data_IF_337959208835
#
_entry.id   IF_337959208835
#
_cell.length_a   1.000
_cell.length_b   1.000
_cell.length_c   1.000
_cell.angle_alpha   90.00
_cell.angle_beta   90.00
_cell.angle_gamma   90.00
#
_symmetry.space_group_name_H-M   'P 1'
#
loop_
_entity.id
_entity.type
_entity.pdbx_description
1 polymer ?
#
# COMPACT_ATOMS: atom_id res chain seq x y z
N UNK A 1 17.68 -0.13 18.19
CA UNK A 1 18.78 -1.22 17.55
C UNK A 1 18.33 -2.20 17.58
N UNK A 2 18.45 -3.02 19.21
CA UNK A 2 18.17 -4.79 19.49
C UNK A 2 16.90 -4.97 18.93
N UNK A 3 15.32 -4.24 19.08
CA UNK A 3 14.31 -4.59 18.30
C UNK A 3 14.18 -5.17 16.74
N UNK A 4 15.14 -4.64 16.14
CA UNK A 4 15.21 -4.47 14.49
C UNK A 4 16.40 -5.94 13.98
N UNK A 5 17.20 -6.07 15.55
CA UNK A 5 18.18 -6.99 14.99
C UNK A 5 16.91 -8.61 15.04
N UNK A 6 16.83 -8.30 16.42
CA UNK A 6 15.96 -9.54 16.82
C UNK A 6 14.78 -10.01 15.70
N UNK A 7 13.92 -8.71 15.18
CA UNK A 7 13.32 -8.97 13.71
C UNK A 7 14.20 -9.50 12.78
N UNK A 8 14.82 -9.21 12.67
CA UNK A 8 15.69 -9.81 11.25
C UNK A 8 16.55 -11.32 11.44
N UNK A 9 16.35 -11.22 13.07
CA UNK A 9 17.20 -13.04 12.92
C UNK A 9 15.88 -13.99 12.86
N UNK A 10 14.62 -13.28 13.31
CA UNK A 10 13.05 -14.28 13.13
C UNK A 10 13.37 -14.28 11.40
N UNK A 11 13.25 -13.13 10.86
CA UNK A 11 13.31 -13.72 9.05
C UNK A 11 13.96 -14.28 9.00
N UNK A 12 15.64 -14.18 8.88
CA UNK A 12 16.01 -15.52 8.25
C UNK A 12 15.97 -16.85 8.86
N UNK A 13 16.27 -16.83 10.49
CA UNK A 13 16.37 -18.25 11.14
C UNK A 13 14.91 -19.14 11.23
N UNK A 14 13.87 -17.86 11.47
CA UNK A 14 12.41 -18.43 11.86
C UNK A 14 11.88 -19.20 10.22
N UNK A 15 11.81 -17.95 9.66
CA UNK A 15 10.90 -17.82 8.09
C UNK A 15 11.46 -18.31 6.99
N UNK A 16 12.99 -18.14 6.63
CA UNK A 16 13.30 -17.91 5.60
C UNK A 16 14.39 -19.56 5.63
N UNK A 17 14.70 -19.73 6.99
CA UNK A 17 15.38 -20.94 6.97
C UNK A 17 16.73 -21.20 6.65
N UNK A 18 17.46 -19.90 6.72
CA UNK A 18 18.62 -19.68 5.76
C UNK A 18 19.49 -18.91 6.72
N UNK A 19 20.61 -19.55 6.73
CA UNK A 19 22.05 -18.37 7.58
C UNK A 19 22.53 -17.01 5.91
N UNK A 20 22.23 -15.84 6.71
CA UNK A 20 22.49 -14.54 6.13
C UNK A 20 23.67 -14.54 5.18
N UNK A 21 24.63 -15.12 5.96
CA UNK A 21 25.72 -14.74 5.58
C UNK A 21 26.13 -15.20 4.51
N UNK A 22 26.50 -14.39 3.43
CA UNK A 22 26.89 -14.89 2.28
C UNK A 22 25.58 -14.44 1.08
N UNK A 23 24.66 -13.65 1.18
CA UNK A 23 23.55 -13.38 0.92
C UNK A 23 23.03 -12.47 0.21
N UNK A 24 22.56 -12.60 -1.09
CA UNK A 24 22.09 -10.94 -1.14
C UNK A 24 20.64 -10.94 -0.81
N UNK A 25 20.39 -9.62 -0.35
CA UNK A 25 19.05 -9.22 -0.06
C UNK A 25 18.47 -7.99 -0.84
N UNK A 26 17.00 -8.10 -0.76
CA UNK A 26 16.68 -7.14 -1.39
C UNK A 26 15.43 -6.77 -0.08
N UNK A 27 15.48 -5.14 -0.11
CA UNK A 27 14.69 -4.60 0.60
C UNK A 27 13.46 -3.64 0.16
N UNK A 28 12.19 -4.19 -0.42
CA UNK A 28 11.33 -3.48 -0.76
C UNK A 28 10.69 -2.56 0.22
N UNK A 29 10.67 -0.92 -0.39
CA UNK A 29 10.68 -0.45 0.81
C UNK A 29 9.54 0.66 -0.04
N UNK A 30 9.20 1.58 1.09
CA UNK A 30 8.33 2.90 0.63
C UNK A 30 9.06 3.85 -0.01
N UNK A 31 9.16 4.53 -0.66
CA UNK A 31 9.97 5.48 -1.42
C UNK A 31 10.26 6.74 -0.25
N UNK A 32 9.34 7.25 0.19
CA UNK A 32 8.93 7.96 1.41
C UNK A 32 10.03 7.28 2.71
N UNK A 33 9.91 6.16 2.81
CA UNK A 33 11.34 5.87 4.01
C UNK A 33 12.35 6.65 4.64
N UNK A 34 12.36 6.71 5.80
CA UNK A 34 13.67 7.90 6.49
C UNK A 34 14.46 6.98 6.19
N UNK A 35 15.64 8.04 5.83
CA UNK A 35 17.46 7.58 5.35
C UNK A 35 17.79 6.61 6.56
N UNK A 36 18.08 7.46 7.58
CA UNK A 36 18.09 7.32 8.99
C UNK A 36 17.67 5.42 9.18
N UNK A 37 16.83 5.20 9.25
CA UNK A 37 15.97 3.96 8.97
C UNK A 37 16.78 2.95 8.06
N UNK A 38 17.33 3.13 6.85
CA UNK A 38 17.89 2.62 5.55
C UNK A 38 19.17 2.24 6.09
N UNK A 39 20.00 3.44 6.90
CA UNK A 39 21.28 3.42 6.97
C UNK A 39 21.41 2.00 8.32
N UNK A 40 20.35 2.44 9.43
CA UNK A 40 20.45 1.32 10.79
C UNK A 40 20.41 0.05 9.75
N UNK A 41 19.14 -0.26 8.58
CA UNK A 41 18.80 -1.57 8.21
C UNK A 41 20.10 -1.86 7.44
N UNK A 42 20.85 -0.89 6.76
CA UNK A 42 22.31 -1.83 6.07
C UNK A 42 22.80 -1.96 6.94
N UNK A 43 23.38 -1.25 7.94
CA UNK A 43 24.16 -1.03 9.26
C UNK A 43 24.03 -2.81 9.55
N UNK A 44 23.06 -3.07 9.99
CA UNK A 44 22.35 -4.40 11.02
C UNK A 44 22.68 -5.41 9.80
N UNK A 45 22.43 -5.50 8.81
CA UNK A 45 22.90 -6.07 7.46
C UNK A 45 23.86 -6.74 6.90
N UNK A 46 24.58 -5.51 7.21
CA UNK A 46 26.29 -5.79 6.37
C UNK A 46 27.35 -5.97 7.36
N UNK A 47 26.94 -5.39 8.47
CA UNK A 47 27.67 -5.43 10.20
C UNK A 47 27.57 -6.92 10.53
N UNK A 48 26.57 -7.00 10.73
CA UNK A 48 25.73 -7.79 11.67
C UNK A 48 25.99 -9.31 11.31
N UNK A 49 25.25 -8.98 10.12
CA UNK A 49 24.56 -10.49 9.58
C UNK A 49 25.73 -10.67 8.01
N UNK A 50 26.64 -9.96 7.92
CA UNK A 50 27.80 -10.22 6.86
C UNK A 50 26.97 -10.33 5.41
N UNK A 51 26.05 -10.05 5.20
CA UNK A 51 24.96 -9.87 3.80
C UNK A 51 26.33 -9.65 2.60
N UNK A 52 26.35 -10.50 1.29
CA UNK A 52 27.16 -9.95 0.11
C UNK A 52 26.82 -8.82 -0.55
N UNK A 53 25.41 -8.84 -0.57
CA UNK A 53 24.67 -7.14 -1.48
C UNK A 53 23.28 -6.87 -0.94
N UNK A 54 23.25 -5.53 -1.01
CA UNK A 54 22.30 -4.76 -0.44
C UNK A 54 21.58 -4.25 -1.43
N UNK A 55 20.50 -4.46 -1.54
CA UNK A 55 19.54 -3.67 -3.11
C UNK A 55 18.20 -3.15 -2.43
N UNK A 56 17.65 -1.69 -2.07
CA UNK A 56 16.53 -1.29 -1.89
C UNK A 56 15.55 -0.87 -3.30
N UNK A 57 14.59 -1.29 -3.31
CA UNK A 57 13.42 -1.28 -4.21
C UNK A 57 12.36 -0.84 -3.79
N UNK A 58 11.89 0.64 -4.82
CA UNK A 58 10.71 1.14 -4.39
C UNK A 58 9.45 0.12 -4.04
N UNK A 59 8.49 -0.12 -3.51
CA UNK A 59 7.33 -0.76 -3.43
C UNK A 59 6.27 -0.17 -4.92
N UNK A 60 6.31 0.86 -4.99
CA UNK A 60 5.62 1.10 -6.13
C UNK A 60 5.67 0.70 -7.58
N UNK A 61 7.34 0.90 -7.89
CA UNK A 61 7.70 0.00 -9.26
C UNK A 61 8.20 -0.96 -9.20
N UNK A 62 8.61 -1.69 -7.95
CA UNK A 62 7.95 -3.07 -7.85
C UNK A 62 6.78 -3.74 -8.34
N UNK A 63 5.67 -3.25 -7.87
CA UNK A 63 4.48 -3.62 -8.14
C UNK A 63 4.10 -3.60 -9.62
N UNK A 64 4.81 -2.34 -10.18
CA UNK A 64 5.05 -2.12 -12.22
C UNK A 64 5.26 -3.26 -12.57
N UNK A 65 6.12 -3.91 -11.81
CA UNK A 65 7.25 -4.64 -12.68
C UNK A 65 6.84 -6.01 -12.94
N UNK A 66 5.47 -6.19 -11.78
CA UNK A 66 4.90 -7.75 -11.76
C UNK A 66 3.61 -7.64 -12.81
N UNK A 67 3.78 -6.57 -13.61
CA UNK A 67 2.69 -6.20 -14.42
C UNK A 67 3.45 -6.03 -16.33
N UNK A 68 4.72 -6.02 -16.04
CA UNK A 68 5.34 -5.55 -17.04
C UNK A 68 4.89 -4.10 -17.57
N UNK A 69 3.84 -3.08 -17.04
CA UNK A 69 3.91 -1.73 -17.20
C UNK A 69 5.15 -0.54 -16.56
N UNK A 70 5.86 -0.26 -17.39
CA UNK A 70 6.66 1.26 -16.99
C UNK A 70 6.07 2.51 -16.80
N UNK A 71 5.23 2.50 -17.13
CA UNK A 71 4.11 4.17 -16.57
C UNK A 71 2.62 3.83 -16.25
N UNK A 72 2.65 4.15 -15.07
CA UNK A 72 1.63 3.51 -14.78
C UNK A 72 0.73 4.55 -13.41
N UNK A 73 -0.03 4.93 -12.59
CA UNK A 73 -0.28 5.45 -11.32
C UNK A 73 -0.44 4.01 -10.42
N UNK A 74 0.37 3.83 -9.51
CA UNK A 74 0.29 3.42 -8.25
C UNK A 74 -0.31 3.76 -7.10
N UNK A 75 -1.21 3.69 -6.33
CA UNK A 75 -2.10 3.53 -5.12
C UNK A 75 -1.75 2.49 -3.94
N UNK A 76 -0.77 3.00 -3.11
CA UNK A 76 -0.68 1.66 -1.98
C UNK A 76 -1.71 2.35 -0.59
N UNK A 77 -2.73 1.24 -0.44
CA UNK A 77 -3.66 1.56 0.73
C UNK A 77 -2.82 0.57 1.43
N UNK A 78 -2.06 1.03 2.56
CA UNK A 78 -2.00 0.44 3.67
C UNK A 78 -2.31 0.28 4.95
N UNK A 79 -1.73 0.36 6.16
CA UNK A 79 -2.08 0.55 7.48
C UNK A 79 -2.04 1.75 7.91
N UNK A 80 -1.30 2.27 8.01
CA UNK A 80 -1.65 4.05 8.86
C UNK A 80 -1.77 4.60 7.62
N UNK A 81 -1.31 4.77 6.54
CA UNK A 81 -1.57 5.64 5.71
C UNK A 81 -2.00 5.39 3.39
N UNK A 82 -2.21 6.13 3.05
CA UNK A 82 -2.36 5.76 1.64
C UNK A 82 -1.86 6.59 0.79
N UNK A 83 -0.71 6.10 -0.40
CA UNK A 83 0.53 6.64 -0.91
C UNK A 83 0.40 6.65 -2.37
N UNK A 84 0.32 7.59 -3.36
CA UNK A 84 -0.20 7.59 -4.45
C UNK A 84 1.20 8.23 -5.24
N UNK A 85 1.79 7.60 -6.04
CA UNK A 85 3.06 8.01 -6.91
C UNK A 85 2.85 7.49 -8.22
N UNK A 86 2.66 8.79 -9.10
CA UNK A 86 3.08 7.76 -10.70
C UNK A 86 4.50 7.69 -11.08
N UNK A 87 4.28 6.67 -11.18
CA UNK A 87 5.98 6.48 -12.33
C UNK A 87 5.51 6.54 -13.58
N UNK A 88 6.85 6.51 -14.60
CA UNK A 88 6.78 7.26 -15.88
C UNK A 88 8.03 6.91 -16.22
N UNK A 89 7.72 5.51 -17.46
CA UNK A 89 8.93 4.68 -18.15
C UNK A 89 10.09 4.33 -16.81
N UNK A 90 9.02 3.68 -15.98
CA UNK A 90 10.28 2.89 -14.90
C UNK A 90 10.93 3.84 -14.02
N UNK A 91 10.64 5.41 -13.82
CA UNK A 91 10.88 5.76 -12.78
C UNK A 91 9.81 7.35 -12.12
N UNK A 92 9.63 6.85 -10.94
CA UNK A 92 8.62 7.82 -10.32
C UNK A 92 8.55 8.64 -10.15
N UNK A 93 7.85 9.96 -10.36
CA UNK A 93 7.54 11.24 -10.33
C UNK A 93 7.40 11.83 -9.04
N UNK A 94 8.39 11.84 -8.34
CA UNK A 94 8.20 12.05 -6.64
C UNK A 94 7.38 13.47 -7.05
N UNK A 95 7.47 14.54 -7.99
CA UNK A 95 6.93 15.70 -7.01
C UNK A 95 5.38 15.94 -7.12
N UNK A 96 5.15 14.80 -7.78
CA UNK A 96 3.50 14.57 -8.07
C UNK A 96 3.24 13.70 -7.33
N UNK A 97 3.57 12.99 -6.52
CA UNK A 97 3.25 12.09 -4.92
C UNK A 97 2.16 12.91 -4.38
N UNK A 98 1.31 12.02 -3.74
CA UNK A 98 0.00 12.57 -2.47
C UNK A 98 0.15 11.43 -1.75
N UNK A 99 -0.43 11.67 -0.34
CA UNK A 99 -0.05 10.79 0.59
C UNK A 99 -1.64 11.43 2.00
N UNK A 100 -2.42 10.50 2.15
CA UNK A 100 -3.18 10.60 3.32
C UNK A 100 -2.62 9.52 4.58
N UNK A 101 -3.46 10.43 5.43
CA UNK A 101 -3.21 9.58 6.87
C UNK A 101 -4.36 8.46 7.34
N UNK A 102 -4.94 7.79 5.76
CA UNK A 102 -6.24 7.61 6.39
C UNK A 102 -6.69 6.17 5.43
N UNK A 103 -6.50 4.87 6.28
CA UNK A 103 -6.36 4.06 5.60
C UNK A 103 -6.96 2.43 6.41
N UNK A 104 -6.27 1.56 6.38
CA UNK A 104 -6.51 0.73 7.37
C UNK A 104 -7.04 0.31 8.78
N UNK A 105 -6.06 1.15 9.52
CA UNK A 105 -6.12 1.29 10.98
C UNK A 105 -7.78 2.85 10.99
N UNK A 106 -7.72 3.44 9.79
CA UNK A 106 -8.81 4.09 10.22
C UNK A 106 -10.54 2.97 10.08
N UNK A 107 -10.23 2.72 9.33
CA UNK A 107 -11.38 1.30 9.69
C UNK A 107 -11.68 0.77 10.51
N UNK A 108 -10.33 0.01 11.37
CA UNK A 108 -10.06 -0.73 12.53
C UNK A 108 -10.93 0.26 14.13
N UNK A 109 -11.05 1.92 13.45
CA UNK A 109 -10.68 2.57 14.68
C UNK A 109 -12.67 2.45 14.71
N UNK A 110 -12.79 2.22 13.12
CA UNK A 110 -14.30 2.56 13.36
C UNK A 110 -15.29 1.25 13.90
N UNK A 111 -14.46 0.09 13.64
CA UNK A 111 -14.64 -1.21 14.04
C UNK A 111 -15.04 -1.12 15.73
N UNK A 112 -13.49 -0.55 16.11
CA UNK A 112 -13.57 -0.55 17.66
C UNK A 112 -14.74 0.32 18.66
N UNK A 113 -14.98 1.30 17.74
CA UNK A 113 -16.11 2.61 18.36
C UNK A 113 -17.39 1.90 18.21
N UNK A 114 -17.54 1.32 17.11
CA UNK A 114 -19.03 0.91 16.96
C UNK A 114 -19.49 -0.46 17.31
N UNK A 115 -18.29 -1.43 17.90
CA UNK A 115 -18.79 -2.52 18.45
C UNK A 115 -18.33 -2.53 20.08
N UNK A 116 -18.88 -2.90 21.14
CA UNK A 116 -18.93 -3.31 22.26
C UNK A 116 -18.08 -4.54 22.64
N UNK A 117 -16.76 -4.68 22.50
CA UNK A 117 -15.93 -5.78 22.66
C UNK A 117 -15.47 -5.71 24.17
N UNK A 118 -16.27 -5.22 25.12
CA UNK A 118 -16.23 -5.40 26.54
C UNK A 118 -14.62 -5.21 27.41
N UNK A 119 -14.08 -5.26 28.27
CA UNK A 119 -13.35 -5.04 28.64
C UNK A 119 -12.08 -6.43 28.45
N UNK A 120 -11.44 -6.21 27.06
CA UNK A 120 -10.41 -7.19 27.24
C UNK A 120 -8.87 -5.89 26.97
N UNK A 121 -8.23 -6.21 26.90
CA UNK A 121 -6.25 -5.91 26.53
C UNK A 121 -6.58 -5.05 25.28
N UNK A 122 -6.04 -4.02 25.13
CA UNK A 122 -5.52 -3.09 23.73
C UNK A 122 -5.34 -4.32 22.74
N UNK A 123 -4.35 -4.85 23.22
CA UNK A 123 -3.38 -5.90 21.93
C UNK A 123 -3.89 -6.92 21.71
N UNK A 124 -5.55 -7.67 22.27
CA UNK A 124 -6.23 -8.36 21.84
C UNK A 124 -7.52 -7.40 20.76
N UNK A 125 -7.59 -6.50 21.22
CA UNK A 125 -9.02 -5.48 20.60
C UNK A 125 -8.21 -5.26 18.84
N UNK A 126 -6.97 -5.24 18.66
CA UNK A 126 -6.45 -4.49 17.75
C UNK A 126 -6.75 -5.80 16.92
N UNK A 127 -5.97 -7.12 17.37
CA UNK A 127 -5.98 -8.26 16.38
C UNK A 127 -7.69 -8.27 16.14
N UNK A 128 -8.54 -8.58 17.11
CA UNK A 128 -9.78 -8.72 16.90
C UNK A 128 -10.48 -7.63 15.74
N UNK A 129 -9.78 -6.51 15.79
CA UNK A 129 -10.63 -5.39 14.57
C UNK A 129 -10.00 -6.09 13.03
N UNK A 130 -8.89 -5.71 13.56
CA UNK A 130 -8.46 -6.45 11.66
C UNK A 130 -8.73 -7.80 11.31
N UNK A 131 -9.15 -8.44 12.15
CA UNK A 131 -9.98 -9.79 11.96
C UNK A 131 -11.34 -9.99 11.35
N UNK A 132 -11.94 -8.81 12.20
CA UNK A 132 -13.78 -8.67 12.06
C UNK A 132 -13.46 -7.65 10.46
N UNK A 133 -12.70 -6.99 10.21
CA UNK A 133 -12.52 -6.25 8.84
C UNK A 133 -12.42 -7.22 7.56
N UNK A 134 -11.37 -8.23 7.88
CA UNK A 134 -10.93 -8.74 7.23
C UNK A 134 -12.41 -9.62 6.81
N UNK A 135 -12.77 -10.47 7.50
CA UNK A 135 -13.53 -11.81 7.61
C UNK A 135 -15.47 -11.20 7.51
N UNK A 136 -15.72 -10.15 7.90
CA UNK A 136 -16.98 -9.78 8.34
C UNK A 136 -17.32 -8.40 7.12
N UNK A 137 -16.60 -7.42 7.16
CA UNK A 137 -16.64 -6.21 6.52
C UNK A 137 -16.85 -6.00 4.91
N UNK A 138 -17.13 -5.31 3.94
CA UNK A 138 -16.89 -5.18 2.73
C UNK A 138 -16.96 -3.27 2.52
N UNK A 139 -16.75 -3.51 0.54
CA UNK A 139 -17.15 -2.23 0.54
C UNK A 139 -18.36 -1.84 -0.26
N UNK A 140 -19.49 -1.06 0.36
CA UNK A 140 -20.75 -0.98 -0.40
C UNK A 140 -20.41 -0.13 -1.73
N UNK A 141 -21.51 -0.29 -2.49
CA UNK A 141 -21.62 0.75 -4.10
C UNK A 141 -21.62 2.10 -3.49
N UNK A 142 -21.69 3.29 -4.24
CA UNK A 142 -21.57 4.34 -4.17
C UNK A 142 -23.15 5.00 -4.19
N UNK A 143 -23.76 4.02 -4.90
CA UNK A 143 -25.33 4.57 -4.26
C UNK A 143 -25.58 4.14 -3.28
N UNK A 144 -26.02 2.68 -2.60
CA UNK A 144 -25.72 2.44 -1.53
C UNK A 144 -25.07 3.09 -0.36
N UNK A 145 -24.24 3.56 -0.41
CA UNK A 145 -23.39 4.33 0.48
C UNK A 145 -24.31 5.60 0.86
N UNK A 146 -24.81 6.07 -0.50
CA UNK A 146 -24.85 8.07 -0.29
C UNK A 146 -26.14 7.06 0.52
N UNK A 147 -26.95 6.56 -0.06
CA UNK A 147 -28.91 6.42 0.71
C UNK A 147 -28.35 5.97 2.20
N UNK A 148 -27.67 5.09 2.84
CA UNK A 148 -27.56 4.99 4.47
C UNK A 148 -26.81 6.51 4.58
N UNK A 149 -26.10 7.08 4.10
CA UNK A 149 -25.61 8.01 4.70
C UNK A 149 -26.88 9.42 4.87
N UNK A 150 -28.04 8.94 4.15
CA UNK A 150 -29.19 9.93 4.60
C UNK A 150 -30.01 9.36 5.73
N UNK A 151 -29.50 7.91 6.33
CA UNK A 151 -30.65 7.41 6.96
C UNK A 151 -31.38 6.78 6.97
N UNK A 152 -31.35 6.22 5.41
CA UNK A 152 -32.79 5.43 4.87
C UNK A 152 -32.09 3.95 4.85
N UNK A 153 -33.46 3.27 5.32
CA UNK A 153 -32.52 1.60 5.16
C UNK A 153 -33.01 1.48 3.32
N UNK A 154 -31.96 0.83 3.41
CA UNK A 154 -31.79 0.64 1.93
C UNK A 154 -32.15 -1.61 1.62
N UNK A 155 -33.20 -1.52 1.04
CA UNK A 155 -33.49 -2.87 0.31
C UNK A 155 -32.73 -3.75 -0.93
N UNK A 156 -32.10 -4.60 -0.07
CA UNK A 156 -32.01 -5.83 0.66
C UNK A 156 -31.42 -5.26 1.52
N UNK A 157 -31.70 -5.67 3.04
CA UNK A 157 -30.68 -5.00 4.17
C UNK A 157 -29.55 -6.39 4.73
N UNK A 158 -28.57 -5.65 4.98
CA UNK A 158 -27.21 -7.16 4.99
C UNK A 158 -27.34 -7.88 6.12
N UNK A 159 -27.17 -8.75 6.22
CA UNK A 159 -27.42 -9.96 7.56
C UNK A 159 -25.89 -9.81 8.59
N UNK A 160 -26.62 -9.75 9.57
CA UNK A 160 -26.22 -9.44 10.44
C UNK A 160 -24.79 -10.94 10.87
N UNK A 161 -23.94 -10.87 11.04
CA UNK A 161 -23.18 -11.98 10.94
C UNK A 161 -22.43 -12.30 12.56
N UNK A 162 -22.43 -13.69 13.21
CA UNK A 162 -21.90 -13.82 14.24
C UNK A 162 -20.47 -14.03 14.41
N UNK A 163 -19.39 -13.57 15.17
CA UNK A 163 -18.21 -13.20 15.21
C UNK A 163 -17.80 -14.53 16.63
N UNK A 164 -17.16 -15.15 16.47
CA UNK A 164 -16.73 -15.94 17.38
C UNK A 164 -15.14 -15.43 18.16
N UNK A 165 -15.07 -14.59 19.21
CA UNK A 165 -13.75 -14.21 20.12
C UNK A 165 -13.62 -16.03 20.60
N UNK A 166 -12.85 -16.30 19.99
CA UNK A 166 -11.28 -17.57 20.63
C UNK A 166 -12.53 -18.97 21.61
N UNK A 167 -13.58 -19.06 20.23
CA UNK A 167 -14.33 -19.97 20.30
C UNK A 167 -15.32 -20.05 21.83
N UNK A 168 -15.03 -19.03 22.90
CA UNK A 168 -16.11 -18.92 24.03
C UNK A 168 -16.81 -18.25 23.92
N UNK A 169 -16.92 -16.80 23.48
CA UNK A 169 -17.21 -15.43 23.22
C UNK A 169 -17.93 -15.23 21.77
N UNK A 170 -19.65 -14.89 21.48
CA UNK A 170 -19.67 -14.59 20.68
C UNK A 170 -20.12 -12.62 20.41
N UNK A 171 -19.85 -12.54 19.27
CA UNK A 171 -20.15 -10.65 19.10
C UNK A 171 -21.25 -10.56 17.50
N UNK A 172 -22.45 -10.06 17.91
CA UNK A 172 -22.78 -9.84 16.85
C UNK A 172 -22.65 -8.94 15.88
N UNK A 173 -22.53 -9.05 14.83
CA UNK A 173 -21.27 -7.90 13.82
C UNK A 173 -23.00 -7.29 13.13
N UNK A 174 -23.34 -6.31 13.60
CA UNK A 174 -24.49 -5.50 12.54
C UNK A 174 -24.07 -5.52 11.06
N UNK A 175 -25.39 -5.72 9.83
CA UNK A 175 -25.31 -5.71 8.69
C UNK A 175 -24.26 -4.14 8.34
N UNK A 176 -24.69 -3.20 9.12
CA UNK A 176 -24.60 -1.49 9.09
C UNK A 176 -23.38 -1.45 9.28
N UNK A 177 -22.47 -2.08 10.23
CA UNK A 177 -21.29 -1.86 10.25
C UNK A 177 -20.25 -2.30 9.11
N UNK A 178 -20.98 -4.02 8.65
CA UNK A 178 -20.34 -4.53 7.54
C UNK A 178 -20.21 -3.63 6.44
N UNK A 179 -20.97 -3.23 6.11
CA UNK A 179 -21.40 -1.81 5.14
C UNK A 179 -20.37 -0.96 4.94
N UNK A 180 -20.32 -0.16 5.74
CA UNK A 180 -20.48 1.44 6.58
C UNK A 180 -18.86 1.67 6.75
N UNK A 181 -17.95 0.75 7.78
CA UNK A 181 -16.77 0.79 8.16
C UNK A 181 -15.75 1.62 6.71
N UNK A 182 -15.95 0.97 5.47
CA UNK A 182 -15.29 1.32 4.77
C UNK A 182 -15.76 2.93 3.96
N UNK A 183 -16.52 3.41 4.41
CA UNK A 183 -17.18 4.97 3.75
C UNK A 183 -15.77 5.53 4.50
N UNK A 184 -15.38 5.95 5.33
CA UNK A 184 -14.49 6.76 5.96
C UNK A 184 -13.02 6.97 4.67
N UNK A 185 -12.95 5.93 4.14
CA UNK A 185 -11.79 6.15 3.33
C UNK A 185 -12.53 6.89 1.78
N UNK A 186 -13.52 7.04 1.68
CA UNK A 186 -14.10 7.62 0.72
C UNK A 186 -14.70 8.92 0.87
N UNK A 187 -14.68 9.48 2.36
CA UNK A 187 -14.78 10.71 3.02
C UNK A 187 -14.09 11.53 2.59
N UNK A 188 -14.97 12.66 2.23
CA UNK A 188 -13.76 13.90 2.04
C UNK A 188 -13.52 14.34 3.09
N UNK A 189 -12.09 15.27 3.55
CA UNK A 189 -11.70 15.49 4.33
C UNK A 189 -11.95 16.76 5.03
N UNK A 190 -11.37 18.26 5.85
CA UNK A 190 -11.87 18.81 5.75
C UNK A 190 -11.43 19.63 4.60
N UNK A 191 -9.98 19.46 3.82
CA UNK A 191 -9.46 19.77 3.04
C UNK A 191 -10.17 19.41 1.78
N UNK A 192 -11.11 18.87 1.86
CA UNK A 192 -11.38 18.30 0.33
C UNK A 192 -10.80 16.86 -0.11
N UNK A 193 -10.34 16.37 0.76
CA UNK A 193 -9.10 15.21 -0.06
C UNK A 193 -9.95 14.09 0.54
N UNK A 194 -9.63 13.24 -0.28
CA UNK A 194 -9.96 11.92 -0.38
C UNK A 194 -9.09 10.78 -1.59
N UNK A 195 -9.14 9.53 -1.40
CA UNK A 195 -7.98 8.56 -2.49
C UNK A 195 -8.93 8.95 -3.75
N UNK A 196 -9.90 9.31 -4.19
CA UNK A 196 -10.58 10.02 -5.40
C UNK A 196 -9.68 11.13 -5.86
N UNK A 197 -9.98 12.17 -4.77
CA UNK A 197 -9.38 13.41 -5.58
C UNK A 197 -7.85 13.20 -5.37
N UNK A 198 -7.03 12.33 -4.92
CA UNK A 198 -5.78 12.09 -5.27
C UNK A 198 -5.55 12.05 -6.38
N UNK A 199 -6.33 10.38 -6.73
CA UNK A 199 -5.95 10.25 -7.76
C UNK A 199 -6.52 11.62 -8.80
N UNK A 200 -6.99 12.51 -9.11
CA UNK A 200 -7.57 13.18 -9.83
C UNK A 200 -6.49 14.31 -10.20
N UNK A 201 -6.26 14.29 -8.38
CA UNK A 201 -5.40 15.73 -8.61
C UNK A 201 -3.78 15.90 -9.45
N UNK A 202 -3.40 14.30 -8.49
CA UNK A 202 -2.10 13.67 -9.65
C UNK A 202 -1.99 13.43 -10.91
N UNK A 203 -3.45 13.09 -11.51
CA UNK A 203 -3.69 13.30 -12.71
C UNK A 203 -3.64 14.77 -13.52
N UNK A 204 -4.42 15.74 -13.08
CA UNK A 204 -4.70 16.87 -13.28
C UNK A 204 -2.96 17.37 -13.46
N UNK A 205 -2.24 17.59 -12.22
CA UNK A 205 -0.67 18.02 -12.30
C UNK A 205 0.45 17.78 -12.81
N UNK A 206 0.00 16.54 -13.87
CA UNK A 206 0.82 15.74 -14.55
C UNK A 206 0.75 16.64 -15.82
N UNK A 207 1.88 16.21 -16.75
CA UNK A 207 2.20 16.81 -17.70
C UNK A 207 1.06 16.05 -18.61
N UNK A 208 0.48 16.80 -19.98
CA UNK A 208 -0.83 16.45 -20.60
C UNK A 208 -0.15 15.26 -21.12
N UNK A 209 0.70 14.60 -21.93
CA UNK A 209 1.12 13.54 -22.82
C UNK A 209 1.28 12.08 -21.83
N UNK A 210 1.32 12.48 -20.74
CA UNK A 210 1.23 10.80 -19.41
C UNK A 210 -0.34 10.87 -19.05
N UNK A 211 -0.96 11.90 -18.67
CA UNK A 211 -2.33 11.98 -18.13
C UNK A 211 -3.38 10.86 -18.47
N UNK A 212 -3.35 10.50 -20.13
CA UNK A 212 -4.20 9.65 -20.82
C UNK A 212 -3.59 8.15 -20.58
N UNK A 213 -2.22 7.74 -20.13
CA UNK A 213 -1.14 6.66 -19.47
C UNK A 213 -1.19 6.19 -18.45
N UNK A 214 -1.37 7.19 -17.40
CA UNK A 214 -1.99 7.26 -15.94
C UNK A 214 -3.30 6.98 -15.68
N UNK A 215 -4.16 7.25 -16.20
CA UNK A 215 -6.11 7.02 -16.26
C UNK A 215 -5.85 5.81 -16.68
N UNK A 216 -5.40 5.00 -17.84
CA UNK A 216 -5.76 3.63 -18.10
C UNK A 216 -4.28 2.62 -17.65
N UNK A 217 -3.17 3.12 -16.81
CA UNK A 217 -2.64 2.36 -16.27
C UNK A 217 -2.49 2.47 -14.51
N UNK A 218 -3.79 2.63 -13.86
CA UNK A 218 -3.73 2.56 -12.30
C UNK A 218 -4.06 0.82 -12.02
N UNK A 219 -2.82 1.00 -10.58
CA UNK A 219 -2.65 -0.25 -10.00
C UNK A 219 -2.91 0.12 -8.67
N UNK A 220 -3.73 -1.33 -7.81
CA UNK A 220 -4.29 -0.77 -6.63
C UNK A 220 -3.25 -1.58 -5.50
N UNK A 221 -2.78 -1.26 -4.63
CA UNK A 221 -1.25 -1.87 -4.17
C UNK A 221 -1.77 -1.89 -2.73
N UNK A 222 -1.53 -2.96 -1.69
CA UNK A 222 -1.66 -2.66 -0.12
C UNK A 222 -3.07 -3.38 0.38
N UNK A 223 -2.58 -3.94 1.77
CA UNK A 223 -3.70 -5.15 2.88
C UNK A 223 -5.15 -4.22 2.11
N UNK A 224 -5.40 -3.32 2.39
CA UNK A 224 -6.97 -2.44 2.52
C UNK A 224 -7.43 -2.91 1.20
N UNK A 225 -6.94 -2.72 0.25
CA UNK A 225 -7.50 -2.90 -1.00
C UNK A 225 -7.94 -3.98 -1.53
N UNK A 226 -7.38 -5.70 -0.60
CA UNK A 226 -7.80 -6.66 -0.85
C UNK A 226 -9.79 -6.80 -0.02
N UNK A 227 -10.60 -5.68 0.29
CA UNK A 227 -11.53 -5.55 1.02
C UNK A 227 -12.30 -6.05 -0.18
N UNK A 228 -13.52 -6.77 -0.26
CA UNK A 228 -14.16 -6.81 -1.32
C UNK A 228 -15.35 -5.95 -1.87
N UNK A 229 -14.90 -5.24 -3.08
CA UNK A 229 -16.03 -4.30 -3.59
C UNK A 229 -15.10 -2.68 -3.57
N UNK A 230 -13.45 -2.92 -2.92
CA UNK A 230 -13.29 -1.50 -3.05
C UNK A 230 -12.89 -0.91 -4.58
N UNK A 231 -12.25 -1.55 -5.54
CA UNK A 231 -12.12 -1.27 -6.41
C UNK A 231 -13.47 -0.83 -7.74
N UNK A 232 -14.48 -1.72 -7.40
CA UNK A 232 -15.74 -1.21 -8.30
C UNK A 232 -16.15 -0.05 -7.18
N UNK A 233 -16.41 0.52 -6.15
CA UNK A 233 -16.87 1.64 -5.29
C UNK A 233 -15.42 2.94 -5.79
N UNK A 234 -14.18 2.43 -5.69
CA UNK A 234 -13.39 3.66 -6.33
C UNK A 234 -13.36 3.61 -8.11
N UNK A 235 -13.95 2.70 -8.31
CA UNK A 235 -14.15 3.38 -10.22
C UNK A 235 -15.73 4.10 -10.12
N UNK A 236 -16.44 4.05 -9.56
CA UNK A 236 -17.85 4.59 -9.02
C UNK A 236 -17.82 6.09 -8.50
N UNK A 237 -16.60 6.31 -7.51
CA UNK A 237 -16.37 7.32 -6.98
C UNK A 237 -15.58 8.29 -8.37
N UNK A 238 -14.71 7.76 -9.00
CA UNK A 238 -14.01 8.76 -9.74
C UNK A 238 -14.19 8.57 -10.91
N UNK A 239 -15.35 7.78 -11.31
CA UNK A 239 -16.43 8.70 -12.63
C UNK A 239 -17.40 9.91 -11.78
N UNK A 240 -17.94 9.86 -10.80
CA UNK A 240 -18.55 11.05 -10.06
C UNK A 240 -17.93 11.98 -10.03
N UNK A 241 -16.58 12.29 -9.33
CA UNK A 241 -16.45 13.07 -8.90
C UNK A 241 -15.51 13.50 -10.33
N UNK A 242 -15.06 12.58 -11.88
CA UNK A 242 -15.12 13.64 -12.87
C UNK A 242 -15.89 14.43 -13.80
N UNK A 243 -17.23 14.11 -13.00
CA UNK A 243 -18.19 15.28 -13.64
C UNK A 243 -18.18 16.88 -12.80
N UNK A 244 -17.43 17.02 -12.04
CA UNK A 244 -17.30 18.13 -11.01
C UNK A 244 -16.08 18.92 -12.11
N UNK A 245 -16.65 20.22 -11.91
CA UNK A 245 -15.89 21.82 -13.32
C UNK A 245 -14.79 21.57 -12.86
N UNK A 246 -13.97 21.69 -12.06
CA UNK A 246 -12.30 21.07 -11.85
C UNK A 246 -12.41 20.54 -12.44
N UNK A 247 -12.22 19.19 -12.70
CA UNK A 247 -11.86 18.27 -13.80
C UNK A 247 -12.22 17.94 -15.46
N UNK A 248 -13.28 19.05 -15.52
CA UNK A 248 -13.27 19.13 -17.36
C UNK A 248 -12.41 19.08 -18.10
N UNK A 249 -11.19 19.65 -17.71
CA UNK A 249 -9.80 19.87 -18.48
C UNK A 249 -9.42 18.38 -18.59
N UNK A 250 -9.50 17.30 -17.91
CA UNK A 250 -9.32 16.02 -17.88
C UNK A 250 -10.21 15.07 -18.65
N UNK A 251 -9.97 15.14 -20.29
CA UNK A 251 -10.89 14.46 -21.06
C UNK A 251 -10.52 12.96 -21.22
N UNK A 252 -10.83 12.14 -19.80
CA UNK A 252 -10.49 10.79 -19.57
C UNK A 252 -11.62 10.22 -19.95
N UNK A 253 -11.71 9.36 -20.95
CA UNK A 253 -12.85 8.54 -21.34
C UNK A 253 -12.89 7.38 -20.59
N UNK A 254 -12.17 6.45 -19.79
CA UNK A 254 -11.95 5.49 -19.10
C UNK A 254 -10.59 5.90 -18.25
N UNK A 255 -11.16 5.15 -16.47
CA UNK A 255 -10.33 4.35 -16.27
C UNK A 255 -10.21 3.10 -15.58
N UNK A 256 -8.58 2.04 -16.23
CA UNK A 256 -8.06 1.30 -16.26
C UNK A 256 -7.37 0.65 -15.12
N UNK A 257 -8.04 -0.29 -14.53
CA UNK A 257 -7.21 -1.14 -13.22
C UNK A 257 -6.70 -1.90 -13.73
N UNK A 258 -5.28 -2.25 -13.73
CA UNK A 258 -4.66 -3.39 -14.05
C UNK A 258 -4.75 -4.78 -12.72
N UNK A 259 -4.78 -5.82 -12.91
CA UNK A 259 -4.57 -6.70 -11.51
C UNK A 259 -3.51 -7.44 -11.78
N UNK A 260 -2.86 -7.57 -10.69
CA UNK A 260 -1.61 -8.64 -10.52
C UNK A 260 -1.58 -10.37 -10.44
N UNK A 261 -1.15 -11.18 -11.13
CA UNK A 261 -1.16 -12.20 -10.60
C UNK A 261 -0.74 -12.70 -9.10
N UNK A 262 -0.73 -12.13 -7.83
CA UNK A 262 -0.60 -11.94 -6.81
C UNK A 262 -2.02 -11.52 -6.40
N UNK A 263 -2.51 -11.52 -4.72
CA UNK A 263 -2.64 -10.52 -4.26
C UNK A 263 -2.69 -9.12 -3.88
N UNK A 264 -2.80 -8.16 -3.68
CA UNK A 264 -2.98 -6.95 -3.43
C UNK A 264 -1.75 -6.20 -2.27
N UNK A 265 -2.21 -7.15 -1.38
CA UNK A 265 -1.15 -7.00 -0.02
C UNK A 265 0.10 -7.86 -0.64
N UNK A 266 0.59 -8.40 -1.71
CA UNK A 266 2.14 -9.60 -2.16
C UNK A 266 2.56 -8.64 -2.65
N UNK A 267 1.62 -7.94 -3.79
CA UNK A 267 2.57 -7.19 -5.19
C UNK A 267 3.90 -6.89 -5.21
N UNK A 268 3.93 -5.64 -4.32
CA UNK A 268 5.07 -5.37 -3.99
C UNK A 268 6.38 -6.15 -3.82
N UNK A 269 5.93 -6.85 -3.21
CA UNK A 269 7.11 -8.26 -2.90
C UNK A 269 7.43 -9.24 -3.80
N UNK A 270 5.94 -9.57 -4.44
CA UNK A 270 6.77 -10.35 -6.07
C UNK A 270 7.22 -9.74 -6.86
N UNK A 271 7.05 -8.21 -6.93
CA UNK A 271 7.72 -7.26 -7.53
C UNK A 271 9.28 -7.28 -7.31
N UNK A 272 9.51 -7.46 -5.93
CA UNK A 272 10.83 -6.92 -5.32
C UNK A 272 11.70 -8.77 -5.87
N UNK A 273 10.71 -9.60 -5.72
CA UNK A 273 11.08 -11.41 -6.04
C UNK A 273 11.33 -11.57 -7.70
N UNK A 274 10.74 -10.66 -8.27
CA UNK A 274 11.29 -10.78 -10.11
C UNK A 274 12.39 -9.97 -10.08
N UNK A 275 12.17 -8.48 -9.53
CA UNK A 275 13.51 -7.99 -9.97
C UNK A 275 14.59 -8.63 -9.28
N UNK A 276 14.91 -9.42 -7.85
CA UNK A 276 15.82 -10.03 -7.37
C UNK A 276 16.43 -11.21 -8.52
N UNK A 277 15.41 -11.58 -9.46
CA UNK A 277 15.44 -13.19 -10.20
C UNK A 277 16.28 -12.62 -11.40
N UNK A 278 16.27 -11.19 -11.81
CA UNK A 278 16.74 -10.74 -12.62
C UNK A 278 18.36 -10.00 -12.97
N UNK A 279 19.42 -10.52 -14.22
CA UNK A 279 20.86 -9.61 -14.15
C UNK A 279 21.05 -8.09 -13.67
N UNK A 280 19.81 -7.62 -13.19
CA UNK A 280 20.00 -6.40 -13.09
C UNK A 280 20.71 -6.00 -11.78
N UNK A 281 19.80 -6.52 -10.73
CA UNK A 281 20.59 -6.83 -9.06
C UNK A 281 22.07 -6.08 -9.09
N UNK A 282 22.88 -7.25 -9.98
CA UNK A 282 23.99 -7.40 -10.14
C UNK A 282 24.63 -5.53 -10.05
N UNK A 283 23.65 -4.84 -10.56
CA UNK A 283 23.93 -3.41 -11.76
C UNK A 283 24.16 -2.39 -10.09
N UNK A 284 22.78 -2.56 -9.62
CA UNK A 284 22.17 -1.59 -9.04
C UNK A 284 22.58 -1.97 -7.52
N UNK A 285 22.81 -3.49 -7.08
CA UNK A 285 22.95 -3.26 -5.48
C UNK A 285 24.54 -2.89 -5.22
N UNK A 286 24.28 -2.46 -4.24
CA UNK A 286 25.41 -2.38 -3.21
C UNK A 286 26.09 -3.46 -2.32
N UNK A 287 27.37 -3.18 -2.80
CA UNK A 287 28.31 -4.57 -1.89
C UNK A 287 28.78 -4.16 -0.59
N UNK A 288 29.10 -5.32 -0.09
CA UNK A 288 29.56 -5.31 1.15
C UNK A 288 30.84 -4.53 1.70
N UNK A 289 31.55 -4.37 1.03
CA UNK A 289 32.84 -4.11 0.34
C UNK A 289 32.87 -2.36 0.24
N UNK A 290 32.06 -2.13 -0.53
CA UNK A 290 32.01 -0.83 -0.98
C UNK A 290 31.05 0.17 0.49
N UNK A 291 30.30 -0.55 0.85
CA UNK A 291 29.39 -0.42 2.17
C UNK A 291 31.01 -0.11 3.15
N UNK A 292 31.62 -1.22 3.54
CA UNK A 292 32.74 -0.79 4.48
C UNK A 292 33.63 0.48 4.21
N UNK A 293 33.43 0.83 2.95
CA UNK A 293 34.75 1.76 2.53
C UNK A 293 33.72 3.20 2.39
N UNK A 294 32.93 2.95 2.29
CA UNK A 294 32.32 4.65 1.69
C UNK A 294 31.22 5.32 3.45
N UNK A 295 30.83 4.13 4.01
CA UNK A 295 29.65 3.93 4.81
C UNK A 295 28.41 4.54 4.23
N UNK A 296 28.04 4.39 3.30
CA UNK A 296 26.72 5.10 2.89
C UNK A 296 26.02 4.08 1.83
N UNK A 297 24.74 4.04 2.07
CA UNK A 297 23.89 3.53 1.25
C UNK A 297 23.35 4.38 0.21
N UNK A 298 23.33 4.06 -0.80
CA UNK A 298 22.77 4.69 -2.19
C UNK A 298 20.98 4.85 -1.97
N UNK A 299 20.69 6.15 -2.20
CA UNK A 299 19.30 6.09 -2.10
C UNK A 299 18.50 5.63 -3.57
N UNK A 300 17.35 5.11 -3.67
CA UNK A 300 17.06 5.11 -5.47
C UNK A 300 17.07 6.06 -6.15
N UNK A 301 17.09 6.90 -5.98
CA UNK A 301 17.76 8.52 -7.12
C UNK A 301 19.12 8.37 -7.19
N UNK A 302 20.02 7.95 -6.23
CA UNK A 302 21.31 8.21 -6.93
C UNK A 302 21.97 6.76 -7.07
N UNK A 303 21.31 5.44 -6.54
CA UNK A 303 21.78 4.28 -7.38
C UNK A 303 22.43 4.55 -8.48
N UNK A 304 22.01 5.24 -9.62
CA UNK A 304 22.49 5.15 -11.14
C UNK A 304 23.63 6.15 -11.04
N UNK A 305 23.64 7.49 -10.29
CA UNK A 305 24.45 8.50 -10.40
C UNK A 305 25.87 8.11 -10.17
N UNK A 306 26.24 7.07 -9.17
CA UNK A 306 27.92 6.48 -8.87
C UNK A 306 29.00 5.55 -9.60
N UNK A 307 27.81 5.41 -10.62
CA UNK A 307 28.42 3.95 -11.57
C UNK A 307 29.88 4.98 -12.16
N UNK A 308 30.04 6.27 -12.03
CA UNK A 308 31.53 6.50 -13.16
C UNK A 308 32.28 7.31 -12.23
N UNK A 309 32.84 6.69 -11.32
CA UNK A 309 34.04 7.50 -11.25
C UNK A 309 35.28 6.76 -10.80
N UNK A 310 35.70 5.95 -12.31
CA UNK A 310 37.04 4.94 -12.41
C UNK A 310 37.50 6.39 -13.13
#
# INVERSE_FOLDING_TARGET
MLALTNFIHMLFYKYALVAPKDKKVIIVESLLSPTIFKEILAKVLFITYEVTSLCFVPSHCASLFTLGISTGLVLDVGYKEVILIPVCEGVPILRLWQAMPLAGQAVENQIKTRIDIGQLSDESIDSIAEDIKARCCFVTTLKRSKILATGQSVEPKTSDVEYHINGERSITISGDIRETVHDVLFEENIDEMSITTMILETIINSNVDIRLKLAENIVLIGGTVMAKGFMSRLKEELVEKLKCSKYNNLKITKFKFHVAPAYENYIAWLGGSIFGSTNNLNIVSQTRENYINENYVPDWPTTFTRQKTE
#
